data_IF_354048198631
#
_entry.id   IF_354048198631
#
_cell.length_a   1.000
_cell.length_b   1.000
_cell.length_c   1.000
_cell.angle_alpha   90.00
_cell.angle_beta   90.00
_cell.angle_gamma   90.00
#
_symmetry.space_group_name_H-M   'P 1'
#
loop_
_entity.id
_entity.type
_entity.pdbx_description
1 polymer ?
#
# COMPACT_ATOMS: atom_id res chain seq x y z
N UNK A 1 -51.04 21.83 10.79
CA UNK A 1 -50.43 22.58 10.10
C UNK A 1 -49.23 22.49 10.38
N UNK A 2 -47.67 21.62 10.40
CA UNK A 2 -46.89 21.89 10.71
C UNK A 2 -45.79 22.25 9.67
N UNK A 3 -45.47 23.32 9.62
CA UNK A 3 -44.46 24.06 8.86
C UNK A 3 -43.06 23.04 8.93
N UNK A 4 -42.25 22.37 8.11
CA UNK A 4 -41.49 21.98 7.98
C UNK A 4 -40.19 23.35 7.40
N UNK A 5 -38.88 23.49 7.99
CA UNK A 5 -38.35 24.64 7.43
C UNK A 5 -37.29 23.89 6.87
N UNK A 6 -37.53 23.47 5.81
CA UNK A 6 -36.03 23.54 4.64
C UNK A 6 -35.21 24.11 4.92
N UNK A 7 -33.80 23.77 5.54
CA UNK A 7 -32.66 24.40 5.42
C UNK A 7 -32.15 24.44 4.60
N UNK A 8 -31.68 24.65 3.85
CA UNK A 8 -30.69 24.93 2.49
C UNK A 8 -29.23 24.01 2.87
N UNK A 9 -28.82 22.95 2.81
CA UNK A 9 -27.76 22.76 2.99
C UNK A 9 -27.11 23.73 1.75
N UNK A 10 -26.12 24.21 2.01
CA UNK A 10 -25.30 24.82 1.39
C UNK A 10 -23.80 23.96 0.87
N UNK A 11 -24.11 23.58 0.16
CA UNK A 11 -23.12 22.90 -0.82
C UNK A 11 -21.98 23.66 -0.68
N UNK A 12 -21.02 23.50 0.94
CA UNK A 12 -20.05 24.05 0.62
C UNK A 12 -18.95 23.25 -0.20
N UNK A 13 -18.93 24.15 -1.71
CA UNK A 13 -17.66 23.51 -2.21
C UNK A 13 -16.28 23.45 -1.72
N UNK A 14 -15.86 22.09 -1.37
CA UNK A 14 -14.62 21.93 -0.46
C UNK A 14 -13.48 22.22 -2.02
N UNK A 15 -13.22 23.78 -2.09
CA UNK A 15 -12.17 24.08 -2.96
C UNK A 15 -11.15 23.39 -2.41
N UNK A 16 -11.04 22.35 -2.87
CA UNK A 16 -9.04 21.55 -2.86
C UNK A 16 -8.55 22.22 -3.39
N UNK A 17 -7.98 23.41 -3.26
CA UNK A 17 -6.81 23.95 -3.65
C UNK A 17 -5.90 23.56 -2.58
N UNK A 18 -5.71 22.48 -2.57
CA UNK A 18 -4.12 22.00 -2.40
C UNK A 18 -3.89 21.70 -4.30
N UNK A 19 -2.35 21.98 -4.41
CA UNK A 19 -1.73 22.00 -5.53
C UNK A 19 -1.51 20.46 -5.98
N UNK A 20 -1.43 20.32 -7.76
CA UNK A 20 -1.92 19.24 -7.80
C UNK A 20 -0.66 18.34 -7.39
N UNK A 21 -0.36 17.85 -6.12
CA UNK A 21 1.26 16.80 -5.78
C UNK A 21 0.88 15.59 -6.65
N UNK A 22 1.15 15.31 -7.69
CA UNK A 22 1.40 14.15 -8.82
C UNK A 22 2.01 13.22 -7.98
N UNK A 23 1.79 12.81 -6.77
CA UNK A 23 2.68 12.27 -6.09
C UNK A 23 1.84 10.71 -6.23
N UNK A 24 1.02 10.57 -6.80
CA UNK A 24 0.80 9.23 -7.50
C UNK A 24 1.36 8.81 -9.00
N UNK A 25 2.01 9.94 -9.71
CA UNK A 25 2.97 9.61 -10.66
C UNK A 25 3.58 9.21 -10.72
N UNK A 26 4.76 8.30 -9.63
CA UNK A 26 5.48 7.75 -9.86
C UNK A 26 5.67 6.48 -9.76
N UNK A 27 4.40 5.50 -10.04
CA UNK A 27 4.30 4.13 -10.13
C UNK A 27 5.56 3.60 -11.69
N UNK A 28 5.94 3.07 -11.45
CA UNK A 28 7.25 2.95 -12.50
C UNK A 28 6.40 1.67 -13.21
N UNK A 29 6.21 1.90 -14.80
CA UNK A 29 5.26 0.45 -15.54
C UNK A 29 6.28 -0.32 -15.10
N UNK A 30 5.41 -1.44 -14.86
CA UNK A 30 6.00 -3.25 -15.00
C UNK A 30 6.31 -3.20 -16.77
N UNK A 31 7.38 -2.99 -17.32
CA UNK A 31 7.81 -3.37 -18.43
C UNK A 31 7.79 -4.82 -18.75
N UNK A 32 6.56 -4.90 -19.38
CA UNK A 32 6.80 -6.89 -19.87
C UNK A 32 4.88 -6.58 -20.13
N UNK A 33 4.52 -8.06 -20.74
CA UNK A 33 2.83 -8.37 -21.04
C UNK A 33 2.28 -8.91 -20.12
N UNK A 34 1.47 -7.62 -18.86
CA UNK A 34 0.92 -8.68 -17.96
C UNK A 34 -0.49 -9.32 -18.01
N UNK A 35 -0.59 -10.70 -18.32
CA UNK A 35 -1.50 -11.23 -19.36
C UNK A 35 -2.98 -11.08 -17.81
N UNK A 36 -2.79 -10.57 -16.92
CA UNK A 36 -4.09 -9.66 -15.93
C UNK A 36 -3.61 -11.29 -15.00
N UNK A 37 -5.08 -10.90 -14.27
CA UNK A 37 -5.45 -12.00 -13.44
C UNK A 37 -6.04 -12.90 -14.42
N UNK A 38 -5.78 -14.00 -13.95
CA UNK A 38 -6.35 -15.50 -14.78
C UNK A 38 -8.07 -15.40 -14.34
N UNK A 39 -9.08 -14.90 -15.25
CA UNK A 39 -10.21 -15.39 -14.98
C UNK A 39 -10.76 -16.84 -14.62
N UNK A 40 -10.17 -17.40 -13.37
CA UNK A 40 -11.05 -18.78 -12.91
C UNK A 40 -12.12 -18.75 -12.51
N UNK A 41 -13.30 -19.47 -13.18
CA UNK A 41 -14.50 -19.78 -12.55
C UNK A 41 -14.54 -20.00 -11.30
N UNK A 42 -15.09 -18.97 -10.03
CA UNK A 42 -15.08 -19.42 -8.28
C UNK A 42 -16.11 -20.27 -8.59
N UNK A 43 -15.54 -21.91 -8.53
CA UNK A 43 -16.86 -22.70 -8.38
C UNK A 43 -15.98 -23.82 -7.09
N UNK A 44 -16.79 -22.52 -5.52
CA UNK A 44 -16.28 -23.03 -4.56
C UNK A 44 -17.73 -22.65 -3.91
N UNK A 45 -17.76 -23.82 -3.39
CA UNK A 45 -18.25 -23.75 -1.55
C UNK A 45 -17.75 -23.22 -1.18
N UNK A 46 -17.97 -22.14 0.05
CA UNK A 46 -17.03 -21.26 0.51
C UNK A 46 -16.40 -22.13 1.71
N UNK A 47 -15.20 -21.31 3.09
CA UNK A 47 -14.22 -22.32 4.14
C UNK A 47 -15.21 -23.35 4.00
N UNK A 48 -14.33 -24.91 4.06
CA UNK A 48 -14.96 -25.99 4.15
C UNK A 48 -15.73 -25.98 5.91
N UNK A 49 -14.63 -25.56 6.56
CA UNK A 49 -14.88 -25.09 7.79
C UNK A 49 -15.06 -23.97 8.61
N UNK A 50 -15.95 -23.91 9.10
CA UNK A 50 -16.29 -22.71 10.29
C UNK A 50 -14.89 -22.14 11.19
N UNK A 51 -14.31 -21.54 11.21
CA UNK A 51 -13.05 -20.87 12.16
C UNK A 51 -13.77 -21.44 13.51
N UNK A 52 -12.91 -22.00 14.48
CA UNK A 52 -12.78 -22.06 15.89
C UNK A 52 -13.39 -21.00 17.13
N UNK A 53 -13.75 -21.49 17.82
CA UNK A 53 -14.58 -19.89 18.81
C UNK A 53 -13.31 -19.69 19.21
N UNK A 54 -11.84 -19.96 19.22
CA UNK A 54 -10.79 -19.34 20.02
C UNK A 54 -10.00 -19.18 18.32
N UNK A 55 -10.24 -18.99 17.51
CA UNK A 55 -9.65 -18.68 16.68
C UNK A 55 -8.91 -17.04 16.53
N UNK A 56 -7.70 -17.37 16.53
CA UNK A 56 -7.48 -15.52 16.36
C UNK A 56 -6.61 -15.05 14.82
N UNK A 57 -7.80 -14.01 13.83
CA UNK A 57 -8.18 -13.43 12.91
C UNK A 57 -6.57 -13.39 12.43
N UNK A 58 -5.82 -13.15 13.31
CA UNK A 58 -4.64 -12.68 12.37
C UNK A 58 -3.68 -13.94 11.41
N UNK A 59 -3.98 -15.36 12.41
CA UNK A 59 -3.41 -16.68 11.89
C UNK A 59 -4.06 -16.89 10.44
N UNK A 60 -5.08 -16.64 10.32
CA UNK A 60 -5.43 -16.50 9.11
C UNK A 60 -5.20 -15.59 7.87
N UNK A 61 -5.03 -14.23 8.15
CA UNK A 61 -3.81 -13.50 6.94
C UNK A 61 -2.82 -14.22 7.04
N UNK A 62 -2.01 -14.55 7.92
CA UNK A 62 -0.93 -15.33 7.63
C UNK A 62 -0.93 -16.63 7.30
N UNK A 63 -1.82 -17.04 6.64
CA UNK A 63 -2.27 -18.77 5.93
C UNK A 63 -1.78 -17.98 4.30
N UNK A 64 -2.17 -16.26 4.06
CA UNK A 64 -1.60 -15.47 2.30
C UNK A 64 -0.38 -14.89 2.54
N UNK A 65 -0.33 -13.78 3.71
CA UNK A 65 0.97 -13.25 4.04
C UNK A 65 2.01 -14.08 4.77
N UNK A 66 2.35 -15.15 4.29
CA UNK A 66 3.43 -16.41 4.80
C UNK A 66 4.91 -15.22 5.31
N UNK A 67 5.79 -15.76 5.78
CA UNK A 67 7.10 -15.51 6.02
C UNK A 67 8.18 -15.35 4.49
N UNK A 68 7.68 -15.95 3.81
CA UNK A 68 8.65 -16.02 2.66
C UNK A 68 8.02 -15.35 1.83
N UNK A 69 6.37 -14.66 1.98
CA UNK A 69 6.01 -13.77 1.45
C UNK A 69 6.76 -12.13 1.79
N UNK A 70 6.79 -12.26 2.70
CA UNK A 70 7.08 -11.01 3.74
C UNK A 70 8.64 -11.15 3.49
N UNK A 71 9.53 -12.60 3.36
CA UNK A 71 10.78 -11.56 3.50
C UNK A 71 11.13 -11.31 1.71
N UNK A 72 9.97 -11.91 0.81
CA UNK A 72 10.04 -11.26 -0.53
C UNK A 72 9.93 -9.98 -0.92
N UNK A 73 8.81 -9.83 0.27
CA UNK A 73 8.20 -8.57 -0.27
C UNK A 73 9.80 -7.36 0.26
N UNK A 74 10.17 -7.23 1.22
CA UNK A 74 11.65 -7.26 2.04
C UNK A 74 12.41 -6.76 1.15
N UNK A 75 13.02 -7.79 0.57
CA UNK A 75 13.71 -8.18 -0.52
C UNK A 75 13.87 -7.30 -1.53
N UNK A 76 12.60 -7.23 -2.23
CA UNK A 76 12.25 -6.75 -3.40
C UNK A 76 12.16 -4.98 -3.37
N UNK A 77 11.77 -4.47 -1.92
CA UNK A 77 11.31 -3.07 -1.44
C UNK A 77 13.07 -2.47 -1.30
N UNK A 78 13.79 -3.14 -0.74
CA UNK A 78 15.34 -3.26 -0.59
C UNK A 78 15.79 -2.75 -1.82
N UNK A 79 16.05 -3.59 -2.75
CA UNK A 79 16.65 -4.01 -3.82
C UNK A 79 16.05 -2.52 -4.83
N UNK A 80 14.55 -2.73 -4.64
CA UNK A 80 13.84 -1.14 -5.57
C UNK A 80 14.68 0.08 -5.51
N UNK A 81 14.56 0.35 -3.90
CA UNK A 81 15.08 1.82 -3.25
C UNK A 81 16.60 1.82 -3.34
N UNK A 82 17.43 0.55 -3.42
CA UNK A 82 18.76 1.05 -3.55
C UNK A 82 19.28 1.00 -5.39
N UNK A 83 18.13 0.61 -5.72
CA UNK A 83 18.07 1.01 -7.46
C UNK A 83 17.73 2.64 -7.86
N UNK A 84 17.18 2.84 -7.19
CA UNK A 84 16.40 4.55 -7.26
C UNK A 84 17.11 4.96 -7.15
N UNK A 85 17.35 5.18 -5.61
CA UNK A 85 18.92 5.84 -5.35
C UNK A 85 20.37 5.82 -6.24
N UNK A 86 20.64 4.72 -6.22
CA UNK A 86 21.50 4.94 -7.62
C UNK A 86 21.23 5.78 -8.65
N UNK A 87 20.57 5.69 -9.40
CA UNK A 87 19.69 6.28 -10.50
C UNK A 87 19.46 7.98 -10.25
N UNK A 88 19.13 7.84 -8.77
CA UNK A 88 18.18 9.70 -8.85
C UNK A 88 19.58 10.98 -7.61
N UNK A 89 20.50 10.16 -8.14
CA UNK A 89 21.81 10.81 -7.38
C UNK A 89 21.24 12.37 -7.32
N UNK A 90 21.18 13.30 -8.29
CA UNK A 90 20.84 14.74 -9.05
C UNK A 90 20.00 14.85 -7.85
N UNK A 91 19.20 14.17 -7.93
CA UNK A 91 17.54 14.61 -7.26
C UNK A 91 17.63 14.57 -6.13
N UNK A 92 18.80 13.61 -4.92
CA UNK A 92 18.44 13.87 -3.55
C UNK A 92 19.24 14.59 -3.44
N UNK A 93 20.60 15.36 -3.77
CA UNK A 93 21.46 16.36 -3.72
C UNK A 93 20.51 17.53 -3.78
N UNK A 94 19.04 17.86 -4.59
CA UNK A 94 18.60 18.82 -4.63
C UNK A 94 17.43 19.04 -3.79
N UNK A 95 17.09 17.66 -3.58
CA UNK A 95 15.82 17.38 -2.17
C UNK A 95 16.74 16.81 -0.85
N UNK A 96 16.90 17.55 -0.11
CA UNK A 96 17.78 16.91 1.22
C UNK A 96 16.90 16.63 2.26
N UNK A 97 15.58 16.92 2.41
CA UNK A 97 14.13 16.59 2.99
C UNK A 97 13.75 15.34 2.30
N UNK A 98 13.87 14.74 1.40
CA UNK A 98 12.74 13.44 0.72
C UNK A 98 12.99 12.45 1.77
N UNK A 99 11.96 11.39 1.69
CA UNK A 99 11.57 10.30 2.19
C UNK A 99 13.00 9.29 2.02
N UNK A 100 13.48 9.25 0.95
CA UNK A 100 14.87 8.56 0.67
C UNK A 100 15.86 8.63 1.88
N UNK A 101 16.10 10.45 2.03
CA UNK A 101 17.03 10.45 3.10
C UNK A 101 16.76 9.79 4.19
N UNK A 102 15.54 10.10 4.60
CA UNK A 102 15.33 8.73 5.91
C UNK A 102 15.07 7.78 6.23
N UNK A 103 15.38 7.04 4.50
CA UNK A 103 15.46 5.50 4.27
C UNK A 103 16.84 5.41 4.69
N UNK A 104 18.00 6.29 3.82
CA UNK A 104 19.45 6.14 3.97
C UNK A 104 20.00 6.39 5.29
N UNK A 105 19.07 6.98 6.59
CA UNK A 105 19.15 7.11 7.03
C UNK A 105 19.04 6.46 8.41
N UNK A 106 17.85 5.76 8.22
CA UNK A 106 17.45 4.42 9.55
C UNK A 106 17.64 3.06 9.27
N UNK A 107 18.01 2.86 7.81
CA UNK A 107 18.30 1.49 7.32
C UNK A 107 17.67 0.92 6.39
N UNK A 108 18.02 -0.46 5.57
CA UNK A 108 17.43 -1.05 4.83
C UNK A 108 15.87 -1.36 5.86
N UNK A 109 14.94 -1.60 4.97
CA UNK A 109 13.42 -2.05 5.51
C UNK A 109 13.47 -3.61 5.92
N UNK A 110 13.00 -4.25 7.32
CA UNK A 110 13.61 -5.37 7.55
C UNK A 110 11.73 -6.07 7.88
N UNK A 111 12.26 -7.55 8.51
CA UNK A 111 11.16 -8.36 8.47
C UNK A 111 9.96 -7.94 9.48
N UNK A 112 10.66 -7.51 10.38
CA UNK A 112 9.93 -6.95 11.82
C UNK A 112 8.91 -5.26 11.14
N UNK A 113 9.41 -4.83 10.89
CA UNK A 113 8.77 -3.51 10.55
C UNK A 113 7.72 -3.84 9.08
N UNK A 114 7.57 -4.78 8.19
CA UNK A 114 6.81 -5.26 7.56
C UNK A 114 5.45 -6.17 8.04
N UNK A 115 6.08 -7.09 9.05
CA UNK A 115 4.84 -7.32 9.93
C UNK A 115 4.39 -6.63 11.14
N UNK A 116 4.86 -5.66 11.28
CA UNK A 116 4.17 -4.75 12.01
C UNK A 116 2.94 -3.88 11.23
N UNK A 117 3.50 -3.68 9.79
CA UNK A 117 2.64 -3.14 9.04
C UNK A 117 1.28 -4.11 8.06
N UNK A 118 1.31 -5.21 9.00
CA UNK A 118 0.33 -6.31 7.74
C UNK A 118 -0.30 -6.50 9.14
N UNK A 119 0.06 -6.23 10.08
CA UNK A 119 -0.29 -7.41 11.74
C UNK A 119 -0.04 -6.16 12.26
#
# INVERSE_FOLDING_TARGET
MLTESESDVTDSTDADTGDDDGRAGVWMPILGEDPGPVLLPVIGQGPKHAPAAEANPIDYVKLFLDDDLVTKIVEETNHYTENWISIQQDYLRTHPRSFVHKWIKHGKTNNAEMQMLFF
#
